data_IF_084919801550
#
_entry.id   IF_084919801550
#
_cell.length_a   1.000
_cell.length_b   1.000
_cell.length_c   1.000
_cell.angle_alpha   90.00
_cell.angle_beta   90.00
_cell.angle_gamma   90.00
#
_symmetry.space_group_name_H-M   'P 1'
#
loop_
_entity.id
_entity.type
_entity.pdbx_description
1 polymer ?
#
# COMPACT_ATOMS: atom_id res chain seq x y z
N UNK A 1 21.93 5.31 5.26
CA UNK A 1 20.93 4.01 4.55
C UNK A 1 19.68 4.52 4.29
N UNK A 2 19.24 3.16 3.19
CA UNK A 2 19.01 3.66 1.55
C UNK A 2 17.19 4.03 2.20
N UNK A 3 17.19 5.34 2.57
CA UNK A 3 15.85 6.54 2.92
C UNK A 3 15.41 6.66 1.43
N UNK A 4 15.65 6.41 0.08
CA UNK A 4 15.07 6.52 -0.84
C UNK A 4 14.30 5.86 -1.57
N UNK A 5 14.63 4.18 -0.69
CA UNK A 5 13.91 2.98 -1.45
C UNK A 5 12.74 2.79 -0.39
N UNK A 6 13.26 3.38 0.71
CA UNK A 6 12.10 3.33 1.72
C UNK A 6 10.89 4.28 0.98
N UNK A 7 11.05 5.11 0.89
CA UNK A 7 10.34 6.25 0.44
C UNK A 7 9.48 5.78 -1.09
N UNK A 8 10.20 5.21 -1.89
CA UNK A 8 9.67 4.60 -3.21
C UNK A 8 8.99 3.46 -3.03
N UNK A 9 8.57 2.53 -1.91
CA UNK A 9 8.37 1.69 -1.73
C UNK A 9 6.67 2.19 -1.15
N UNK A 10 6.91 3.84 -0.03
CA UNK A 10 5.90 4.31 0.10
C UNK A 10 4.92 5.10 -1.03
N UNK A 11 5.30 5.31 -1.96
CA UNK A 11 5.09 5.90 -3.07
C UNK A 11 4.35 4.62 -3.88
N UNK A 12 5.07 3.82 -4.17
CA UNK A 12 4.29 2.63 -5.08
C UNK A 12 3.16 1.95 -4.79
N UNK A 13 3.22 1.85 -2.86
CA UNK A 13 1.95 1.15 -1.97
C UNK A 13 0.74 2.61 -2.32
N UNK A 14 0.97 3.96 -1.93
CA UNK A 14 -0.31 5.02 -2.39
C UNK A 14 -0.71 4.52 -4.48
N UNK A 15 0.42 5.18 -5.21
CA UNK A 15 -0.23 4.45 -6.42
C UNK A 15 -1.07 3.39 -6.76
N UNK A 16 -0.32 2.21 -6.03
CA UNK A 16 -1.80 1.12 -5.98
C UNK A 16 -2.61 1.49 -4.97
N UNK A 17 -2.77 2.02 -4.02
CA UNK A 17 -4.12 2.36 -3.73
C UNK A 17 -4.94 3.61 -4.47
N UNK A 18 -4.70 4.35 -5.30
CA UNK A 18 -5.60 5.28 -6.03
C UNK A 18 -5.84 4.40 -7.00
N UNK A 19 -4.81 3.06 -7.94
CA UNK A 19 -5.48 2.69 -9.17
C UNK A 19 -5.61 1.53 -9.15
N UNK A 20 -5.91 1.10 -8.30
CA UNK A 20 -6.29 -0.56 -8.37
C UNK A 20 -7.12 -0.84 -7.55
N UNK A 21 -7.72 -2.13 -7.68
CA UNK A 21 -9.05 -2.67 -6.95
C UNK A 21 -8.62 -2.95 -5.92
N UNK A 22 -10.03 -3.05 -4.64
CA UNK A 22 -9.02 -3.70 -2.98
C UNK A 22 -8.07 -4.49 -2.92
N UNK A 23 -8.63 -5.41 -3.37
CA UNK A 23 -8.02 -7.14 -3.54
C UNK A 23 -6.50 -7.13 -4.87
N UNK A 24 -6.40 -6.25 -5.50
CA UNK A 24 -5.45 -5.71 -6.20
C UNK A 24 -4.23 -5.19 -5.58
N UNK A 25 -4.78 -3.91 -5.09
CA UNK A 25 -3.92 -3.07 -3.78
C UNK A 25 -3.35 -4.32 -2.81
N UNK A 26 -4.18 -4.81 -1.99
CA UNK A 26 -3.04 -5.58 -1.33
C UNK A 26 -2.66 -6.73 -1.50
N UNK A 27 -3.03 -7.42 -2.51
CA UNK A 27 -1.82 -8.04 -3.68
C UNK A 27 -0.60 -7.35 -3.50
N UNK A 28 -0.51 -6.41 -4.22
CA UNK A 28 0.58 -5.17 -4.26
C UNK A 28 1.32 -4.66 -3.34
N UNK A 29 0.98 -4.74 -2.41
CA UNK A 29 1.26 -4.39 -0.98
C UNK A 29 2.20 -5.52 -0.28
N UNK A 30 1.83 -6.96 -0.48
CA UNK A 30 2.50 -7.79 -0.01
C UNK A 30 3.72 -8.04 -0.74
N UNK A 31 3.28 -7.87 -2.44
CA UNK A 31 4.11 -7.95 -3.55
C UNK A 31 5.87 -6.96 -3.03
N UNK A 32 5.01 -5.87 -2.89
CA UNK A 32 6.04 -5.20 -2.50
C UNK A 32 7.05 -4.90 -0.86
N UNK A 33 5.97 -6.04 0.21
CA UNK A 33 6.85 -5.94 1.44
C UNK A 33 7.68 -7.52 1.26
N UNK A 34 7.38 -8.41 0.68
CA UNK A 34 8.07 -9.44 0.20
C UNK A 34 9.46 -8.62 -0.62
N UNK A 35 9.10 -8.08 -1.41
CA UNK A 35 10.62 -7.59 -1.94
C UNK A 35 11.74 -6.89 -1.19
N UNK A 36 11.19 -5.62 -0.31
CA UNK A 36 11.24 -4.75 0.43
C UNK A 36 12.48 -5.15 1.58
N UNK A 37 11.77 -6.51 2.44
CA UNK A 37 12.82 -7.40 3.29
C UNK A 37 13.79 -7.76 2.77
N UNK A 38 14.22 -7.50 1.42
CA UNK A 38 15.36 -7.99 1.43
C UNK A 38 16.61 -6.22 1.56
N UNK A 39 15.88 -6.02 1.28
CA UNK A 39 16.83 -4.40 0.54
C UNK A 39 16.79 -3.18 1.75
N UNK A 40 15.69 -3.07 2.69
CA UNK A 40 15.47 -2.52 3.73
C UNK A 40 16.31 -2.73 4.97
N UNK A 41 16.86 -2.17 5.91
CA UNK A 41 17.12 -2.74 7.11
C UNK A 41 15.40 -3.16 8.58
N UNK A 42 15.63 -4.18 8.98
CA UNK A 42 14.52 -4.29 10.16
C UNK A 42 14.11 -3.14 10.53
N UNK A 43 14.44 -2.12 10.93
CA UNK A 43 13.93 -0.61 11.08
C UNK A 43 12.55 -0.40 10.36
N UNK A 44 13.23 -0.28 9.01
CA UNK A 44 12.85 0.53 7.90
C UNK A 44 11.91 -0.38 7.17
N UNK A 45 11.47 -1.91 7.16
CA UNK A 45 11.09 -2.82 7.07
C UNK A 45 9.84 -2.63 7.92
N UNK A 46 10.14 -2.27 9.31
CA UNK A 46 8.77 -2.28 10.33
C UNK A 46 7.95 -1.18 9.81
N UNK A 47 9.01 0.11 9.48
CA UNK A 47 8.05 1.16 9.03
C UNK A 47 7.35 1.04 7.87
N UNK A 48 7.92 0.30 6.86
CA UNK A 48 6.65 0.31 5.90
C UNK A 48 5.44 -0.60 5.98
N UNK A 49 6.19 -1.84 6.83
CA UNK A 49 4.91 -2.43 7.14
C UNK A 49 3.74 -2.02 8.18
N UNK A 50 3.86 -1.12 8.92
CA UNK A 50 3.19 -0.33 9.35
C UNK A 50 2.46 0.90 8.31
N UNK A 51 2.88 1.47 7.68
CA UNK A 51 2.33 2.16 6.94
C UNK A 51 1.57 1.27 5.65
N UNK A 52 2.10 0.25 5.27
CA UNK A 52 0.69 -0.81 4.33
C UNK A 52 -0.12 -1.04 4.99
N UNK A 53 -0.51 -1.31 6.42
CA UNK A 53 -1.33 -1.62 7.27
C UNK A 53 -2.65 -1.01 7.52
N UNK A 54 -2.26 0.78 8.18
CA UNK A 54 -2.67 1.95 7.51
C UNK A 54 -3.52 1.59 5.90
N UNK A 55 -2.60 1.81 5.08
CA UNK A 55 -3.15 2.11 3.63
C UNK A 55 -4.21 1.02 3.39
N UNK A 56 -4.02 -0.14 3.93
CA UNK A 56 -4.79 -1.19 3.72
C UNK A 56 -6.06 -1.54 4.55
N UNK A 57 -5.71 -0.52 5.93
CA UNK A 57 -7.52 -0.43 6.68
C UNK A 57 -7.99 0.90 5.99
N UNK A 58 -7.52 1.99 5.13
CA UNK A 58 -8.26 3.07 4.50
C UNK A 58 -9.64 2.33 3.73
N UNK A 59 -11.03 2.98 3.60
CA UNK A 59 -11.63 2.31 2.61
C UNK A 59 -11.08 2.90 1.26
N UNK A 60 -11.23 1.91 0.09
CA UNK A 60 -10.59 2.64 -0.76
C UNK A 60 -11.51 3.36 -1.66
N UNK A 61 -11.00 4.36 -2.60
CA UNK A 61 -11.81 5.67 -3.21
C UNK A 61 -13.09 4.97 -4.38
N UNK A 62 -12.23 3.58 -5.03
CA UNK A 62 -12.75 2.86 -5.57
C UNK A 62 -14.08 2.09 -4.55
N UNK A 63 -14.13 1.49 -4.01
CA UNK A 63 -15.53 1.27 -2.84
C UNK A 63 -16.34 2.45 -2.18
N UNK A 64 -15.79 4.00 -2.26
CA UNK A 64 -16.15 4.61 -1.88
C UNK A 64 -17.66 5.30 -3.42
N UNK A 65 -16.87 4.80 -4.21
CA UNK A 65 -17.42 4.86 -5.76
C UNK A 65 -19.09 4.20 -5.89
N UNK A 66 -18.22 2.91 -5.39
CA UNK A 66 -19.65 1.89 -5.97
C UNK A 66 -20.64 2.28 -4.53
N UNK A 67 -20.42 2.57 -3.31
CA UNK A 67 -21.01 2.57 -2.48
C UNK A 67 -22.70 3.98 -3.07
N UNK A 68 -21.81 4.86 -3.22
CA UNK A 68 -22.47 6.12 -3.98
C UNK A 68 -23.29 5.96 -5.69
N UNK A 69 -22.83 4.52 -6.22
CA UNK A 69 -23.91 3.95 -7.13
C UNK A 69 -25.17 3.28 -6.97
N UNK A 70 -24.56 2.48 -5.37
CA UNK A 70 -25.53 1.71 -5.16
C UNK A 70 -26.58 2.67 -3.86
N UNK A 71 -27.12 4.00 -3.51
CA UNK A 71 -27.38 4.44 -3.12
C UNK A 71 -28.24 5.15 -4.25
N UNK A 72 -28.43 5.22 -5.47
CA UNK A 72 -28.81 5.82 -6.44
C UNK A 72 -29.92 5.26 -7.52
#
# INVERSE_FOLDING_TARGET
MNARILQACKELIDDAKMNCADLVFKEICLEILARARHVLTQKQFKDLVEYAAEKIKEKAPFEMRQELIAFR
#
